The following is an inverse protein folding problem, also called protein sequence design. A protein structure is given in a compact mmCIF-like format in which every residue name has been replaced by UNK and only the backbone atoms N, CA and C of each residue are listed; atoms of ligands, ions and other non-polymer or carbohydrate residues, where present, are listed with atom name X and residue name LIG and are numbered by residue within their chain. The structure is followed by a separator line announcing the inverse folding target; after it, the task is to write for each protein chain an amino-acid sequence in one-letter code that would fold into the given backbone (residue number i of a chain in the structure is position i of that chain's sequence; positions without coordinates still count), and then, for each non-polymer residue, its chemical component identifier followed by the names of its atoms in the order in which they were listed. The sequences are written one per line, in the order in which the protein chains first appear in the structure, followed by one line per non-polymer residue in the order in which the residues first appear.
data_IF_405810796542
#
_entry.id   IF_405810796542
#
_cell.length_a   1.000
_cell.length_b   1.000
_cell.length_c   1.000
_cell.angle_alpha   90.00
_cell.angle_beta   90.00
_cell.angle_gamma   90.00
#
_symmetry.space_group_name_H-M   'P 1'
#
loop_
_entity.id
_entity.type
_entity.pdbx_description
1 polymer ?
#
# COMPACT_ATOMS: atom_id res chain seq x y z
N UNK A 1 -0.71 -33.43 -56.85
CA UNK A 1 -0.50 -31.98 -56.58
C UNK A 1 -1.40 -31.20 -56.02
N UNK A 2 -0.70 -31.14 -54.65
CA UNK A 2 -1.06 -30.34 -53.44
C UNK A 2 -1.63 -28.80 -53.60
N UNK A 3 -3.18 -28.56 -53.68
CA UNK A 3 -3.60 -26.87 -53.48
C UNK A 3 -3.86 -26.83 -51.36
N UNK A 4 -2.67 -26.46 -50.72
CA UNK A 4 -2.74 -26.16 -49.45
C UNK A 4 -3.17 -24.44 -49.49
N UNK A 5 -5.01 -24.98 -48.96
CA UNK A 5 -5.90 -23.90 -48.67
C UNK A 5 -5.37 -22.78 -47.52
N UNK A 6 -5.28 -21.12 -48.77
CA UNK A 6 -5.01 -19.94 -47.70
C UNK A 6 -6.60 -20.03 -46.10
N UNK A 7 -6.66 -20.73 -45.23
CA UNK A 7 -7.25 -21.01 -43.73
C UNK A 7 -6.32 -19.40 -42.77
N UNK A 8 -5.33 -19.80 -43.06
CA UNK A 8 -4.76 -19.63 -41.38
C UNK A 8 -4.80 -17.97 -40.88
N UNK A 9 -5.42 -16.99 -42.21
CA UNK A 9 -4.77 -15.49 -41.84
C UNK A 9 -6.25 -15.22 -40.91
N UNK A 10 -7.24 -15.54 -41.02
CA UNK A 10 -8.45 -14.93 -40.21
C UNK A 10 -8.21 -15.46 -38.78
N UNK A 11 -7.23 -16.71 -38.42
CA UNK A 11 -7.54 -17.28 -36.69
C UNK A 11 -6.34 -16.32 -36.04
N UNK A 12 -5.15 -15.66 -37.23
CA UNK A 12 -4.19 -14.94 -36.53
C UNK A 12 -4.91 -13.46 -36.55
N UNK A 13 -5.81 -13.14 -37.26
CA UNK A 13 -6.47 -11.74 -36.69
C UNK A 13 -7.43 -11.71 -35.93
N UNK A 14 -8.02 -12.79 -35.68
CA UNK A 14 -8.80 -12.87 -34.44
C UNK A 14 -7.96 -13.02 -33.49
N UNK A 15 -6.99 -13.33 -33.72
CA UNK A 15 -5.99 -13.37 -31.95
C UNK A 15 -5.68 -12.26 -31.94
N UNK A 16 -4.74 -11.43 -32.65
CA UNK A 16 -4.53 -10.01 -33.18
C UNK A 16 -5.17 -9.10 -32.35
N UNK A 17 -6.78 -9.13 -32.93
CA UNK A 17 -7.96 -8.34 -32.05
C UNK A 17 -8.46 -9.05 -31.05
N UNK A 18 -8.34 -10.03 -30.49
CA UNK A 18 -9.24 -10.07 -28.87
C UNK A 18 -7.33 -9.70 -27.54
N UNK A 19 -6.17 -10.13 -28.41
CA UNK A 19 -5.27 -9.73 -27.69
C UNK A 19 -5.34 -8.02 -27.28
N UNK A 20 -5.74 -7.41 -28.52
CA UNK A 20 -5.83 -5.95 -28.53
C UNK A 20 -6.81 -5.39 -27.50
N UNK A 21 -7.98 -6.25 -27.45
CA UNK A 21 -9.27 -6.04 -26.49
C UNK A 21 -8.85 -6.14 -25.34
N UNK A 22 -8.31 -7.24 -24.99
CA UNK A 22 -7.22 -7.52 -23.65
C UNK A 22 -6.52 -6.06 -23.52
N UNK A 23 -5.62 -5.68 -23.65
CA UNK A 23 -4.59 -4.69 -23.27
C UNK A 23 -5.67 -3.22 -23.46
N UNK A 24 -6.59 -3.05 -23.57
CA UNK A 24 -7.57 -1.51 -23.56
C UNK A 24 -8.21 -1.46 -22.23
N UNK A 25 -8.26 -2.45 -21.35
CA UNK A 25 -8.95 -2.66 -19.95
C UNK A 25 -7.86 -2.72 -18.95
N UNK A 26 -6.89 -1.87 -19.30
CA UNK A 26 -6.00 -1.29 -17.95
C UNK A 26 -6.81 -0.39 -17.68
N UNK A 27 -7.70 -0.56 -16.17
CA UNK A 27 -7.57 0.55 -15.12
C UNK A 27 -6.87 1.00 -14.58
N UNK A 28 -6.69 2.48 -14.56
CA UNK A 28 -5.50 3.21 -13.62
C UNK A 28 -5.51 2.55 -12.72
N UNK A 29 -4.85 1.53 -11.92
CA UNK A 29 -4.93 1.45 -10.43
C UNK A 29 -4.70 3.10 -9.49
N UNK A 30 -6.04 3.64 -9.53
CA UNK A 30 -5.59 4.43 -8.44
C UNK A 30 -4.75 3.90 -7.37
N UNK A 31 -3.50 4.48 -7.19
CA UNK A 31 -3.03 4.22 -6.09
C UNK A 31 -3.54 4.55 -4.44
N UNK A 32 -4.17 3.22 -3.75
CA UNK A 32 -4.57 3.92 -2.49
C UNK A 32 -3.67 5.24 -1.44
N UNK A 33 -3.97 6.50 -1.52
CA UNK A 33 -3.14 7.37 -1.40
C UNK A 33 -2.49 6.47 0.56
N UNK A 34 -1.50 6.39 0.90
CA UNK A 34 -0.78 5.87 2.26
C UNK A 34 -0.97 6.59 2.85
N UNK A 35 -0.65 6.31 4.20
CA UNK A 35 -0.38 7.17 5.56
C UNK A 35 0.48 8.54 5.11
N UNK A 36 -0.31 9.41 5.55
CA UNK A 36 0.53 10.80 5.55
C UNK A 36 0.60 11.26 6.80
N UNK A 37 1.55 10.99 7.92
CA UNK A 37 1.99 11.61 8.99
C UNK A 37 1.70 13.30 8.55
N UNK A 38 0.98 13.82 9.37
CA UNK A 38 1.22 15.31 9.53
C UNK A 38 2.22 16.15 10.67
N UNK A 39 2.04 15.29 11.72
CA UNK A 39 3.18 15.54 13.00
C UNK A 39 3.58 14.20 13.63
N UNK A 40 4.54 14.36 14.12
CA UNK A 40 5.18 13.14 14.90
C UNK A 40 6.16 13.76 16.06
N UNK A 41 6.32 13.86 17.33
CA UNK A 41 6.63 14.51 18.12
C UNK A 41 6.47 13.76 19.52
N UNK A 42 7.78 14.54 20.56
CA UNK A 42 7.96 13.53 21.43
C UNK A 42 8.25 14.72 22.63
N UNK A 43 7.70 14.91 23.85
CA UNK A 43 8.27 15.63 24.98
C UNK A 43 8.50 14.43 25.90
N UNK A 44 9.57 15.14 26.90
CA UNK A 44 10.06 14.23 27.59
C UNK A 44 10.23 15.04 29.43
N UNK A 45 10.08 14.11 30.54
CA UNK A 45 10.52 14.45 31.77
C UNK A 45 11.58 13.77 32.08
N UNK A 46 12.81 13.87 32.14
CA UNK A 46 13.61 13.21 32.96
C UNK A 46 13.44 12.46 34.00
N UNK A 47 13.70 11.23 34.01
CA UNK A 47 13.42 10.33 34.82
C UNK A 47 11.84 10.24 35.34
N UNK A 48 10.91 10.52 34.69
CA UNK A 48 9.51 10.72 35.12
C UNK A 48 8.54 10.08 33.55
N UNK A 49 8.50 10.86 32.03
CA UNK A 49 8.34 10.46 31.68
C UNK A 49 8.75 10.65 29.94
N UNK A 50 8.12 10.43 29.05
CA UNK A 50 7.80 10.54 27.66
C UNK A 50 7.10 10.01 26.93
N UNK A 51 6.24 11.42 26.39
CA UNK A 51 5.06 11.16 25.60
C UNK A 51 5.25 11.31 24.46
N UNK A 52 4.75 10.43 23.63
CA UNK A 52 4.94 10.73 22.04
C UNK A 52 3.61 11.13 21.17
N UNK A 53 3.70 11.72 20.68
CA UNK A 53 1.96 12.42 19.22
C UNK A 53 2.49 11.91 18.40
N UNK A 54 1.56 11.00 17.58
CA UNK A 54 1.54 11.03 16.11
C UNK A 54 0.28 11.35 15.52
N UNK A 55 0.04 12.43 14.92
CA UNK A 55 -0.83 12.73 13.80
C UNK A 55 -0.70 12.61 12.29
N UNK A 56 -1.87 11.38 11.88
CA UNK A 56 -1.69 11.06 10.52
C UNK A 56 -2.95 10.99 9.90
N UNK A 57 -2.84 11.21 8.18
CA UNK A 57 -4.28 11.13 7.72
C UNK A 57 -4.62 10.53 6.69
N UNK A 58 -5.08 9.55 6.68
CA UNK A 58 -5.39 8.66 5.09
C UNK A 58 -6.46 8.64 4.37
N UNK A 59 -6.82 8.49 3.29
CA UNK A 59 -8.75 8.15 2.31
C UNK A 59 -9.02 6.87 3.17
N UNK A 60 -8.22 6.26 3.74
CA UNK A 60 -8.90 4.94 4.48
C UNK A 60 -8.98 5.07 5.68
N UNK A 61 -9.97 4.11 6.57
CA UNK A 61 -10.17 4.32 8.04
C UNK A 61 -8.27 3.39 8.47
N UNK A 62 -7.74 4.10 9.07
CA UNK A 62 -6.53 4.02 10.05
C UNK A 62 -7.13 2.73 10.67
N UNK A 63 -6.72 1.17 10.59
CA UNK A 63 -7.06 0.38 11.63
C UNK A 63 -6.17 0.17 12.70
N UNK A 64 -4.96 0.11 12.82
CA UNK A 64 -4.08 0.45 14.07
C UNK A 64 -3.00 1.45 14.24
N UNK A 65 -2.40 1.52 15.40
CA UNK A 65 -1.24 2.61 15.18
C UNK A 65 -0.62 1.68 16.24
N UNK A 66 0.83 1.02 16.14
CA UNK A 66 1.65 0.44 17.11
C UNK A 66 2.93 1.64 17.00
N UNK A 67 3.09 1.99 18.54
CA UNK A 67 4.80 2.28 18.62
C UNK A 67 5.48 1.08 19.23
N UNK A 68 6.62 1.44 18.35
CA UNK A 68 7.80 0.79 18.15
C UNK A 68 8.62 0.99 19.11
N UNK A 69 9.33 0.58 20.50
CA UNK A 69 10.28 1.43 20.98
C UNK A 69 11.41 1.10 21.66
N UNK A 70 12.41 1.13 22.12
CA UNK A 70 13.56 0.19 22.85
C UNK A 70 14.14 0.86 24.09
N UNK A 71 13.82 0.49 25.34
CA UNK A 71 14.64 1.32 26.42
C UNK A 71 16.18 1.19 26.22
N UNK A 72 17.26 2.50 26.19
CA UNK A 72 18.61 1.93 26.62
C UNK A 72 19.16 0.91 27.41
N UNK A 73 19.90 -0.27 27.02
CA UNK A 73 20.66 -1.02 27.60
C UNK A 73 19.44 -2.73 27.40
N UNK A 74 18.88 -2.21 26.79
CA UNK A 74 17.71 -3.34 25.95
C UNK A 74 18.04 -4.23 24.86
N UNK A 75 17.96 -5.43 24.57
CA UNK A 75 17.93 -5.62 23.20
C UNK A 75 17.00 -6.01 22.69
N UNK A 76 15.72 -6.24 23.36
CA UNK A 76 14.40 -6.06 22.55
C UNK A 76 13.55 -4.97 22.20
N UNK A 77 12.83 -5.29 21.15
CA UNK A 77 12.12 -4.03 20.71
C UNK A 77 10.62 -4.34 21.39
N UNK A 78 10.33 -2.99 22.34
CA UNK A 78 8.98 -3.18 22.97
C UNK A 78 7.57 -3.06 21.34
N UNK A 79 6.62 -3.11 22.16
CA UNK A 79 5.26 -2.60 21.45
C UNK A 79 4.29 -1.91 22.59
N UNK A 80 3.92 -1.19 21.93
CA UNK A 80 2.92 -0.31 22.46
C UNK A 80 1.55 0.00 21.73
N UNK A 81 0.55 0.00 21.84
CA UNK A 81 -0.86 0.05 21.07
C UNK A 81 -1.58 1.14 22.06
N UNK A 82 -1.36 2.49 21.45
CA UNK A 82 -2.02 3.41 22.35
C UNK A 82 -3.28 3.26 21.46
N UNK A 83 -4.54 3.81 22.24
CA UNK A 83 -5.78 4.21 21.74
C UNK A 83 -5.92 5.82 21.18
N UNK A 84 -5.94 5.57 19.99
CA UNK A 84 -6.11 6.64 19.10
C UNK A 84 -7.85 6.95 18.80
N UNK A 85 -8.30 8.05 18.45
CA UNK A 85 -8.94 8.65 17.72
C UNK A 85 -9.19 8.60 16.22
N UNK A 86 -9.95 7.33 15.57
CA UNK A 86 -9.95 7.34 14.26
C UNK A 86 -10.81 8.84 13.68
N UNK A 87 -9.96 9.71 12.26
CA UNK A 87 -10.79 10.88 11.93
C UNK A 87 -9.91 11.79 10.81
#
# INVERSE_FOLDING_TARGET
MIRLGRKRGKGLAALALAILLLTGVSRPALAQEGIIVTSNTYEFRFAEEIVFRLEARSESEIEEVVLLYRIGGEEVINRGYPDFTPG
#
